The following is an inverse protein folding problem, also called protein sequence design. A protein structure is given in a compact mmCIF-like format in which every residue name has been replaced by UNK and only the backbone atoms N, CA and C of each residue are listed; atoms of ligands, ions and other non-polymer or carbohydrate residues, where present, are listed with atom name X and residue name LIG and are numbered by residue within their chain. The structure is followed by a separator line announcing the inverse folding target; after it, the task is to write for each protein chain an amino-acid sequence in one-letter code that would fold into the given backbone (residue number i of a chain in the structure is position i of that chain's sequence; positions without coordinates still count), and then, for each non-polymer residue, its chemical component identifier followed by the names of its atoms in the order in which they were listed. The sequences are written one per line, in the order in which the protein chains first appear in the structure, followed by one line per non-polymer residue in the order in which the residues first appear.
data_IF_268501778625
#
_entry.id   IF_268501778625
#
_cell.length_a   1.000
_cell.length_b   1.000
_cell.length_c   1.000
_cell.angle_alpha   90.00
_cell.angle_beta   90.00
_cell.angle_gamma   90.00
#
_symmetry.space_group_name_H-M   'P 1'
#
loop_
_entity.id
_entity.type
_entity.pdbx_description
1 polymer ?
#
# COMPACT_ATOMS: atom_id res chain seq x y z
N UNK A 1 -20.83 -0.60 34.63
CA UNK A 1 -20.44 -2.20 34.54
C UNK A 1 -20.68 -1.00 32.81
N UNK A 2 -19.58 -0.85 31.97
CA UNK A 2 -19.55 0.19 30.85
C UNK A 2 -19.07 -1.43 29.66
N UNK A 3 -19.74 -1.47 29.15
CA UNK A 3 -20.09 -2.10 27.30
C UNK A 3 -18.61 -1.25 26.24
N UNK A 4 -17.28 -1.63 27.05
CA UNK A 4 -16.50 -1.26 25.15
C UNK A 4 -17.07 -1.93 23.92
N UNK A 5 -17.89 -1.10 23.73
CA UNK A 5 -17.88 -1.22 22.01
C UNK A 5 -16.67 -1.34 21.29
N UNK A 6 -16.20 -2.50 21.11
CA UNK A 6 -15.21 -2.62 20.07
C UNK A 6 -16.14 -2.91 18.73
N UNK A 7 -15.39 -1.70 18.07
CA UNK A 7 -16.26 -1.10 16.96
C UNK A 7 -15.31 -2.45 15.85
N UNK A 8 -15.62 -3.65 15.53
CA UNK A 8 -15.20 -4.64 14.63
C UNK A 8 -14.77 -3.93 13.44
N UNK A 9 -13.26 -3.65 13.37
CA UNK A 9 -12.52 -3.42 12.25
C UNK A 9 -12.24 -4.91 11.49
N UNK A 10 -13.99 -6.03 11.44
CA UNK A 10 -13.21 -6.94 10.01
C UNK A 10 -13.54 -7.07 8.88
N UNK A 11 -12.63 -6.36 8.36
CA UNK A 11 -12.36 -6.91 6.83
C UNK A 11 -12.38 -8.29 6.87
N UNK A 12 -13.24 -8.67 6.62
CA UNK A 12 -13.02 -10.05 5.80
C UNK A 12 -11.65 -10.46 4.75
N UNK A 13 -10.58 -10.57 5.38
CA UNK A 13 -9.67 -11.14 4.24
C UNK A 13 -10.11 -12.24 3.31
N UNK A 14 -11.07 -12.99 4.00
CA UNK A 14 -10.91 -14.31 3.38
C UNK A 14 -12.04 -13.92 2.27
N UNK A 15 -13.10 -12.78 2.75
CA UNK A 15 -14.20 -12.17 1.76
C UNK A 15 -13.20 -11.42 0.50
N UNK A 16 -12.05 -10.61 0.96
CA UNK A 16 -11.19 -10.15 -0.31
C UNK A 16 -10.60 -11.55 -1.33
N UNK A 17 -10.26 -12.34 -0.53
CA UNK A 17 -9.70 -13.35 -1.62
C UNK A 17 -10.91 -14.38 -2.17
N UNK A 18 -11.59 -14.23 -1.90
CA UNK A 18 -12.97 -15.08 -2.07
C UNK A 18 -13.41 -14.55 -4.16
N UNK A 19 -12.89 -15.54 -4.96
CA UNK A 19 -13.40 -15.70 -6.49
C UNK A 19 -14.60 -14.96 -6.42
N UNK A 20 -15.63 -14.88 -5.35
CA UNK A 20 -17.32 -14.28 -5.59
C UNK A 20 -17.12 -12.94 -5.15
N UNK A 21 -16.06 -12.31 -5.10
CA UNK A 21 -15.61 -11.04 -4.75
C UNK A 21 -15.49 -9.95 -5.99
N UNK A 22 -15.68 -9.16 -6.66
CA UNK A 22 -15.46 -8.10 -7.35
C UNK A 22 -14.65 -7.46 -7.30
N UNK A 23 -13.44 -7.68 -8.12
CA UNK A 23 -11.97 -6.77 -7.93
C UNK A 23 -12.22 -5.65 -7.48
N UNK A 24 -11.04 -5.02 -6.72
CA UNK A 24 -11.18 -3.87 -6.25
C UNK A 24 -10.56 -2.72 -7.15
N UNK A 25 -10.78 -1.83 -7.31
CA UNK A 25 -10.23 0.03 -8.07
C UNK A 25 -9.46 0.35 -7.13
N UNK A 26 -8.59 0.92 -6.91
CA UNK A 26 -7.58 1.69 -6.05
C UNK A 26 -7.18 3.23 -7.04
N UNK A 27 -7.46 4.21 -6.55
CA UNK A 27 -7.04 5.25 -7.16
C UNK A 27 -5.41 5.82 -6.72
N UNK A 28 -4.89 5.28 -7.75
CA UNK A 28 -3.57 5.81 -6.93
C UNK A 28 -2.92 6.94 -6.78
N UNK A 29 -2.12 7.22 -5.18
CA UNK A 29 -1.91 8.60 -4.64
C UNK A 29 -3.50 9.80 -4.94
N UNK A 30 -4.67 8.99 -5.06
CA UNK A 30 -6.18 9.66 -5.51
C UNK A 30 -6.49 9.60 -6.80
N UNK A 31 -7.25 10.21 -7.36
CA UNK A 31 -7.87 10.12 -8.77
C UNK A 31 -6.44 11.46 -8.96
N UNK A 32 -5.60 11.50 -9.64
CA UNK A 32 -4.80 11.94 -10.23
C UNK A 32 -4.90 12.75 -11.64
N UNK A 33 -6.04 11.98 -12.81
CA UNK A 33 -6.55 12.97 -13.70
C UNK A 33 -7.09 14.06 -13.10
N UNK A 34 -7.82 14.12 -12.33
CA UNK A 34 -8.77 15.49 -11.64
C UNK A 34 -8.47 16.30 -10.75
N UNK A 35 -7.33 15.99 -9.95
CA UNK A 35 -6.93 16.37 -8.86
C UNK A 35 -4.44 16.25 -8.79
N UNK A 36 -4.55 17.15 -8.18
CA UNK A 36 -2.62 16.69 -7.55
C UNK A 36 -2.76 15.80 -6.67
N UNK A 37 -2.10 14.57 -7.07
CA UNK A 37 -1.40 13.65 -6.47
C UNK A 37 -1.65 13.98 -4.78
N UNK A 38 -1.53 13.12 -4.11
CA UNK A 38 -1.61 12.73 -2.44
C UNK A 38 -2.21 14.11 -1.71
N UNK A 39 -3.18 14.85 -2.64
CA UNK A 39 -3.79 16.42 -2.04
C UNK A 39 -5.28 15.62 -1.47
N UNK A 40 -5.83 15.99 -0.40
CA UNK A 40 -7.39 15.87 -0.43
C UNK A 40 -8.07 15.93 -1.35
N UNK A 41 -8.13 17.03 -2.63
CA UNK A 41 -9.04 17.26 -3.89
C UNK A 41 -8.68 15.55 -4.70
N UNK A 42 -7.46 14.94 -4.60
CA UNK A 42 -7.56 13.57 -5.70
C UNK A 42 -8.42 12.56 -4.61
N UNK A 43 -8.39 12.49 -3.27
CA UNK A 43 -8.92 11.65 -2.69
C UNK A 43 -10.74 11.87 -2.75
N UNK A 44 -10.84 13.32 -2.57
CA UNK A 44 -12.08 13.26 -3.12
C UNK A 44 -12.36 13.02 -4.18
N UNK A 45 -12.07 13.20 -5.31
CA UNK A 45 -12.16 12.93 -6.51
C UNK A 45 -12.28 11.27 -7.00
N UNK A 46 -11.81 10.44 -6.32
CA UNK A 46 -11.31 8.90 -5.96
C UNK A 46 -12.85 8.62 -5.52
N UNK A 47 -12.84 9.02 -4.30
CA UNK A 47 -14.47 8.83 -3.91
C UNK A 47 -15.39 8.83 -4.93
N UNK A 48 -15.87 10.39 -4.92
CA UNK A 48 -16.96 10.91 -6.22
C UNK A 48 -16.98 10.21 -7.83
N UNK A 49 -15.58 9.63 -7.89
CA UNK A 49 -15.48 9.12 -8.91
C UNK A 49 -15.48 7.18 -8.90
N UNK A 50 -16.09 6.88 -8.30
CA UNK A 50 -16.66 5.50 -7.72
C UNK A 50 -15.08 4.55 -7.53
N UNK A 51 -13.74 5.37 -7.25
CA UNK A 51 -13.22 3.78 -6.73
C UNK A 51 -13.53 3.30 -5.26
N UNK A 52 -12.82 2.45 -5.06
CA UNK A 52 -13.19 1.55 -3.53
C UNK A 52 -12.28 2.09 -2.74
N UNK A 53 -11.20 2.51 -2.97
CA UNK A 53 -9.98 3.06 -2.60
C UNK A 53 -9.30 3.91 -2.79
N UNK A 54 -9.20 4.89 -2.52
CA UNK A 54 -7.43 5.77 -2.27
C UNK A 54 -5.97 5.73 -2.06
N UNK A 55 -5.36 4.78 -2.87
CA UNK A 55 -4.15 5.37 -2.26
C UNK A 55 -3.19 6.01 -1.81
N UNK A 56 -2.28 6.17 -0.93
CA UNK A 56 -1.58 7.80 -0.80
C UNK A 56 -0.52 7.06 0.08
N UNK A 57 0.79 7.64 0.04
CA UNK A 57 1.55 7.72 0.69
C UNK A 57 1.93 9.10 1.95
N UNK A 58 2.51 7.73 2.86
CA UNK A 58 2.55 8.32 4.24
C UNK A 58 4.22 8.39 4.62
N UNK A 59 4.82 9.52 4.84
CA UNK A 59 5.84 10.26 5.79
C UNK A 59 5.63 10.40 6.76
N UNK A 60 6.86 11.00 7.82
CA UNK A 60 6.84 12.06 8.86
C UNK A 60 7.58 13.34 8.36
N UNK A 61 6.92 13.66 9.22
CA UNK A 61 7.79 15.24 9.58
C UNK A 61 9.17 15.07 10.83
N UNK A 62 9.51 16.47 10.73
CA UNK A 62 10.23 16.34 11.49
C UNK A 62 9.60 16.08 13.35
N UNK A 63 8.73 16.73 13.43
CA UNK A 63 8.00 16.64 14.32
C UNK A 63 6.94 15.57 14.59
N UNK A 64 7.25 14.59 13.89
CA UNK A 64 7.09 13.30 13.79
C UNK A 64 5.25 13.25 13.44
N UNK A 65 5.19 14.19 12.41
CA UNK A 65 2.93 13.97 12.34
C UNK A 65 3.51 13.67 10.68
N UNK A 66 2.74 12.38 10.59
CA UNK A 66 2.56 11.77 9.57
C UNK A 66 1.24 12.92 8.31
N UNK A 67 2.18 12.92 7.64
CA UNK A 67 1.62 13.52 6.49
C UNK A 67 1.51 12.75 4.91
N UNK A 68 0.90 13.33 4.02
CA UNK A 68 0.46 12.63 2.92
C UNK A 68 1.30 12.97 2.00
N UNK A 69 2.75 12.47 1.58
CA UNK A 69 3.57 12.83 0.23
C UNK A 69 4.51 11.86 0.08
N UNK A 70 4.44 11.34 -1.36
CA UNK A 70 5.62 10.76 -1.95
C UNK A 70 7.01 10.66 -2.02
N UNK A 71 7.52 11.77 -2.59
CA UNK A 71 8.78 11.85 -2.36
C UNK A 71 9.39 12.59 -1.11
N UNK A 72 10.56 11.79 -0.95
CA UNK A 72 11.32 11.93 0.48
C UNK A 72 11.94 13.28 0.36
N UNK A 73 12.02 14.24 -0.99
CA UNK A 73 12.37 15.66 -0.99
C UNK A 73 11.16 16.36 -1.72
N UNK A 74 10.91 17.79 -1.15
CA UNK A 74 10.11 18.62 -1.88
C UNK A 74 10.11 19.44 -3.44
N UNK A 75 11.28 19.02 -3.91
CA UNK A 75 12.08 19.76 -5.20
C UNK A 75 10.82 19.77 -6.51
N UNK A 76 10.56 17.93 -6.56
CA UNK A 76 9.46 18.21 -7.65
C UNK A 76 8.26 18.80 -8.09
N UNK A 77 7.61 19.59 -6.83
CA UNK A 77 5.89 19.34 -6.79
C UNK A 77 6.58 21.27 -6.32
N UNK A 78 7.07 21.37 -4.95
CA UNK A 78 7.42 22.78 -4.94
C UNK A 78 7.25 24.00 -5.55
N UNK A 79 6.09 25.00 -5.67
CA UNK A 79 6.20 25.52 -6.69
C UNK A 79 7.45 26.67 -6.51
N UNK A 80 8.00 26.95 -5.02
CA UNK A 80 9.28 28.06 -4.99
C UNK A 80 10.51 26.99 -5.41
N UNK A 81 10.57 25.94 -6.11
CA UNK A 81 11.89 25.32 -5.78
C UNK A 81 12.64 24.47 -5.02
N UNK A 82 12.13 24.66 -3.96
CA UNK A 82 12.77 24.24 -2.43
C UNK A 82 12.93 22.80 -2.78
N UNK A 83 14.08 22.06 -2.57
CA UNK A 83 14.34 21.12 -2.69
C UNK A 83 14.76 20.30 -1.04
N UNK A 84 14.00 20.71 0.14
CA UNK A 84 14.12 19.66 1.26
C UNK A 84 13.57 18.58 1.55
N UNK A 85 14.15 17.85 2.39
CA UNK A 85 13.90 16.28 3.16
C UNK A 85 12.50 17.08 3.79
N UNK A 86 11.44 16.43 3.83
CA UNK A 86 10.22 16.13 4.34
C UNK A 86 10.10 15.80 5.91
N UNK A 87 11.06 15.08 6.27
CA UNK A 87 11.34 14.64 7.58
C UNK A 87 12.60 15.31 8.19
N UNK A 88 12.55 16.62 7.73
CA UNK A 88 14.20 17.91 8.11
C UNK A 88 12.96 18.66 8.45
N UNK A 89 11.70 18.59 8.10
CA UNK A 89 11.00 19.97 8.18
C UNK A 89 9.56 19.67 9.09
N UNK A 90 9.22 20.73 9.97
CA UNK A 90 8.29 20.66 10.77
C UNK A 90 6.91 21.02 10.26
N UNK A 91 5.84 19.85 10.32
CA UNK A 91 4.85 20.31 9.59
C UNK A 91 4.25 21.92 9.40
N UNK A 92 4.44 22.74 10.25
CA UNK A 92 4.55 24.02 10.23
C UNK A 92 5.34 24.95 9.23
N UNK A 93 6.54 24.60 8.47
CA UNK A 93 7.27 24.78 7.47
C UNK A 93 6.74 24.24 6.21
N UNK A 94 6.27 22.89 6.18
CA UNK A 94 5.79 22.19 4.99
C UNK A 94 4.73 22.52 4.44
N UNK A 95 3.75 23.05 5.72
CA UNK A 95 2.43 23.89 4.97
C UNK A 95 2.33 24.83 4.18
N UNK A 96 3.87 25.84 4.97
CA UNK A 96 4.07 27.09 3.94
C UNK A 96 4.31 27.18 2.72
N UNK A 97 4.54 26.08 2.62
CA UNK A 97 5.39 25.36 0.88
C UNK A 97 3.87 25.45 0.44
N UNK A 98 4.38 25.77 -0.99
CA UNK A 98 3.05 25.47 -2.24
C UNK A 98 3.76 24.53 -3.30
N UNK A 99 2.84 23.31 -3.03
CA UNK A 99 3.14 22.67 -4.35
C UNK A 99 2.41 22.75 -5.05
N UNK A 100 2.64 22.39 -6.10
CA UNK A 100 2.02 22.64 -7.78
C UNK A 100 2.24 21.40 -8.77
N UNK A 101 1.04 20.90 -9.00
CA UNK A 101 0.81 19.75 -10.03
C UNK A 101 0.19 20.31 -11.27
N UNK A 102 0.28 20.01 -12.24
CA UNK A 102 -1.06 20.06 -13.90
C UNK A 102 -1.51 21.63 -13.81
N UNK A 103 -0.86 23.04 -12.84
CA UNK A 103 -1.21 24.15 -12.81
C UNK A 103 -1.98 24.47 -11.91
N UNK A 104 -2.76 23.33 -10.89
CA UNK A 104 -3.31 23.43 -9.77
C UNK A 104 -2.24 23.48 -8.32
N UNK A 105 -2.01 23.86 -7.47
CA UNK A 105 -1.85 24.74 -6.38
C UNK A 105 -2.62 24.03 -5.03
N UNK A 106 -1.82 23.38 -3.94
CA UNK A 106 -2.15 22.53 -3.06
C UNK A 106 -1.16 22.57 -1.81
N UNK A 107 -1.71 22.52 -0.46
CA UNK A 107 -0.63 22.37 0.49
C UNK A 107 -0.48 21.08 0.89
N UNK A 108 0.89 20.38 1.59
CA UNK A 108 0.54 18.66 2.00
C UNK A 108 -0.57 18.68 2.91
N UNK A 109 -1.52 17.81 3.02
CA UNK A 109 -1.95 17.28 3.54
C UNK A 109 -1.67 16.14 4.77
N UNK A 110 -1.67 16.68 6.41
CA UNK A 110 -1.82 15.28 7.18
C UNK A 110 -2.65 14.55 6.85
N UNK A 111 -2.35 13.43 7.43
CA UNK A 111 -2.88 12.11 7.66
C UNK A 111 -4.33 12.17 8.06
N UNK A 112 -4.40 12.87 9.31
CA UNK A 112 -5.62 12.96 9.86
C UNK A 112 -6.27 13.43 8.81
N UNK A 113 -6.26 14.74 8.23
CA UNK A 113 -6.89 15.75 6.90
C UNK A 113 -7.53 14.47 5.83
N UNK A 114 -6.65 13.88 5.19
CA UNK A 114 -6.98 12.68 4.85
C UNK A 114 -8.19 11.70 5.28
N UNK A 115 -7.56 10.99 6.62
CA UNK A 115 -8.58 10.02 7.29
C UNK A 115 -10.31 10.92 6.70
N UNK A 116 -10.36 12.04 7.30
CA UNK A 116 -11.38 12.94 7.49
C UNK A 116 -12.19 13.31 6.20
N UNK A 117 -11.19 13.53 5.16
CA UNK A 117 -12.47 13.57 3.93
C UNK A 117 -12.22 11.97 3.56
N UNK A 118 -11.55 10.97 3.77
CA UNK A 118 -12.14 9.89 3.20
C UNK A 118 -13.63 9.21 3.80
N UNK A 119 -13.62 9.94 5.60
CA UNK A 119 -15.11 9.29 6.19
C UNK A 119 -16.19 9.72 5.77
N UNK A 120 -16.18 11.17 5.31
CA UNK A 120 -17.29 11.81 4.64
C UNK A 120 -18.61 11.43 3.72
N UNK A 121 -18.78 10.10 4.37
CA UNK A 121 -20.00 9.12 3.24
C UNK A 121 -21.61 9.78 3.83
N UNK A 122 -22.14 9.53 2.19
CA UNK A 122 -23.83 9.66 2.73
C UNK A 122 -24.25 8.47 2.86
N UNK A 123 -25.75 8.52 3.66
CA UNK A 123 -25.90 7.45 4.35
C UNK A 123 -25.90 5.95 3.11
N UNK A 124 -26.20 4.68 2.64
CA UNK A 124 -26.66 3.99 1.62
C UNK A 124 -25.13 4.26 0.28
N UNK A 125 -24.49 5.02 0.68
CA UNK A 125 -23.10 4.66 -0.33
C UNK A 125 -22.08 3.54 0.44
N UNK A 126 -21.29 3.20 -0.46
CA UNK A 126 -20.24 2.17 -0.14
C UNK A 126 -19.24 2.61 0.36
N UNK A 127 -19.18 1.85 1.27
CA UNK A 127 -17.62 2.55 2.26
C UNK A 127 -16.71 2.37 1.40
N UNK A 128 -16.01 4.33 1.03
CA UNK A 128 -14.82 4.23 0.73
C UNK A 128 -13.67 3.80 1.44
N UNK A 129 -12.70 3.39 0.82
CA UNK A 129 -10.98 3.11 2.03
C UNK A 129 -9.91 4.02 1.48
N UNK A 130 -8.65 3.80 2.56
CA UNK A 130 -7.53 4.80 2.08
C UNK A 130 -6.54 3.40 2.12
N UNK A 131 -6.11 3.12 1.06
CA UNK A 131 -4.70 2.47 1.05
C UNK A 131 -3.06 3.24 2.01
N UNK A 132 -2.70 2.98 2.40
CA UNK A 132 -2.01 3.61 3.29
C UNK A 132 -0.06 3.21 3.02
N UNK A 133 0.24 3.51 1.85
CA UNK A 133 1.52 3.49 1.51
C UNK A 133 2.59 3.97 2.11
N UNK A 134 3.14 3.44 3.28
CA UNK A 134 4.05 3.78 4.33
C UNK A 134 5.51 3.72 3.46
N UNK A 135 6.15 5.14 3.60
CA UNK A 135 7.40 5.27 3.00
C UNK A 135 8.10 5.76 4.14
N UNK A 136 9.32 4.21 4.51
CA UNK A 136 10.05 5.02 5.26
C UNK A 136 11.08 3.79 5.72
N UNK A 137 12.60 4.21 6.74
CA UNK A 137 13.44 3.18 6.20
C UNK A 137 13.42 2.41 7.40
N UNK A 138 13.99 1.13 7.28
CA UNK A 138 13.93 0.37 8.73
C UNK A 138 14.07 0.63 9.90
N UNK A 139 15.08 1.33 10.13
CA UNK A 139 15.70 2.02 11.29
C UNK A 139 14.16 3.36 11.84
N UNK A 140 13.19 3.90 10.86
CA UNK A 140 12.26 4.52 11.69
C UNK A 140 10.74 4.03 11.39
N UNK A 141 10.69 2.99 10.89
CA UNK A 141 9.65 1.75 11.00
C UNK A 141 8.59 2.01 12.11
N UNK A 142 9.04 1.61 13.49
CA UNK A 142 8.47 1.60 15.02
C UNK A 142 7.79 3.06 14.60
N UNK A 143 8.86 4.09 14.58
CA UNK A 143 8.24 4.98 15.15
C UNK A 143 7.00 5.96 14.17
N UNK A 144 7.44 5.49 13.16
CA UNK A 144 5.98 5.42 11.88
C UNK A 144 5.05 5.06 11.95
N UNK A 145 4.49 3.93 12.59
CA UNK A 145 3.94 3.02 12.70
C UNK A 145 3.28 3.60 14.45
N UNK A 146 4.24 3.70 15.28
CA UNK A 146 3.42 4.48 16.52
C UNK A 146 2.47 6.24 16.29
N UNK A 147 3.17 6.32 15.23
CA UNK A 147 2.43 7.79 14.98
C UNK A 147 1.32 7.54 13.67
N UNK A 148 1.40 6.49 12.92
CA UNK A 148 0.60 6.28 12.00
C UNK A 148 -1.06 5.61 12.72
N UNK A 149 -0.45 4.54 14.03
CA UNK A 149 -1.18 3.70 14.53
C UNK A 149 -2.56 4.99 15.20
N UNK A 150 -1.50 6.03 16.04
CA UNK A 150 -2.27 6.70 16.80
C UNK A 150 -3.28 7.89 16.13
N UNK A 151 -2.80 8.03 14.84
CA UNK A 151 -3.62 9.52 14.20
C UNK A 151 -4.84 8.53 13.66
N UNK A 152 -4.52 7.42 13.44
CA UNK A 152 -5.48 6.34 12.98
C UNK A 152 -6.97 6.07 13.83
N UNK A 153 -6.48 5.59 15.58
CA UNK A 153 -7.20 5.15 16.60
C UNK A 153 -8.03 6.78 16.71
N UNK A 154 -7.26 7.50 17.24
CA UNK A 154 -7.70 9.11 17.19
C UNK A 154 -8.90 9.39 16.60
N UNK A 155 -8.66 9.49 15.08
CA UNK A 155 -9.52 10.08 14.03
C UNK A 155 -10.64 9.20 14.27
N UNK A 156 -10.91 8.15 15.06
CA UNK A 156 -12.04 7.30 15.05
C UNK A 156 -12.77 7.27 13.46
N UNK A 157 -11.32 6.89 12.47
CA UNK A 157 -11.92 6.33 10.91
C UNK A 157 -12.86 5.19 10.83
N UNK A 158 -13.72 5.40 10.45
CA UNK A 158 -14.95 4.11 10.30
C UNK A 158 -14.70 3.48 8.62
N UNK A 159 -13.98 4.25 7.64
CA UNK A 159 -13.57 4.08 6.63
C UNK A 159 -12.82 2.33 6.30
N UNK A 160 -12.15 2.06 5.73
CA UNK A 160 -11.85 1.13 5.35
C UNK A 160 -10.21 1.55 5.44
N UNK A 161 -9.17 0.45 6.00
CA UNK A 161 -8.24 0.58 5.95
C UNK A 161 -7.33 -0.70 5.24
N UNK A 162 -6.62 -0.30 5.09
CA UNK A 162 -4.97 -0.90 4.27
C UNK A 162 -3.81 -0.48 4.49
N UNK A 163 -2.78 -1.28 4.68
CA UNK A 163 -1.51 -0.51 4.73
C UNK A 163 -0.39 -1.22 4.23
N UNK A 164 0.16 -0.60 3.13
CA UNK A 164 1.74 -1.75 2.72
C UNK A 164 2.91 -0.56 3.07
N UNK A 165 4.09 -1.59 2.48
CA UNK A 165 4.96 -0.88 2.77
C UNK A 165 5.97 -1.98 1.56
N UNK A 166 6.98 -0.97 1.06
CA UNK A 166 7.78 -1.71 0.46
C UNK A 166 8.64 -2.00 1.26
N UNK A 167 8.90 -1.70 2.59
CA UNK A 167 9.70 -1.79 3.98
C UNK A 167 8.93 -3.11 4.29
N UNK A 168 9.57 -4.50 4.52
CA UNK A 168 9.27 -5.76 5.08
C UNK A 168 9.10 -5.93 6.35
N UNK A 169 9.95 -5.11 6.97
CA UNK A 169 10.23 -4.24 8.60
C UNK A 169 9.28 -3.57 8.93
N UNK A 170 8.68 -2.47 8.31
CA UNK A 170 7.41 -2.03 8.53
C UNK A 170 6.22 -2.51 8.21
N UNK A 171 6.10 -3.00 7.57
CA UNK A 171 5.09 -4.61 6.96
C UNK A 171 5.00 -5.25 8.55
N UNK A 172 6.14 -5.97 8.80
CA UNK A 172 5.97 -6.69 10.39
C UNK A 172 5.47 -5.70 11.55
N UNK A 173 6.16 -4.58 11.80
CA UNK A 173 5.89 -3.57 12.66
C UNK A 173 4.46 -3.15 12.78
N UNK A 174 3.76 -2.92 11.43
CA UNK A 174 2.48 -2.91 11.34
C UNK A 174 1.53 -3.85 12.08
N UNK A 175 1.49 -5.18 11.33
CA UNK A 175 0.82 -6.63 11.55
C UNK A 175 1.14 -6.88 13.06
N UNK A 176 2.23 -6.89 13.79
CA UNK A 176 2.67 -7.14 15.20
C UNK A 176 1.70 -6.02 16.05
N UNK A 177 1.62 -4.74 15.93
CA UNK A 177 1.04 -3.33 16.85
C UNK A 177 -0.49 -4.05 16.40
N UNK A 178 -0.78 -4.08 15.43
CA UNK A 178 -2.43 -4.30 14.34
C UNK A 178 -2.44 -5.50 13.99
N UNK A 179 -2.73 -6.77 14.91
CA UNK A 179 -3.03 -7.73 13.83
C UNK A 179 -4.22 -8.10 13.13
N UNK A 180 -5.29 -7.48 13.63
CA UNK A 180 -6.40 -7.01 12.96
C UNK A 180 -6.34 -6.09 11.48
N UNK A 181 -5.59 -5.57 11.57
CA UNK A 181 -5.48 -4.64 10.31
C UNK A 181 -5.10 -5.23 8.94
N UNK A 182 -5.47 -5.08 8.10
CA UNK A 182 -5.38 -5.31 6.57
C UNK A 182 -3.62 -4.75 5.91
N UNK A 183 -2.69 -5.40 6.78
CA UNK A 183 -1.39 -5.00 6.29
C UNK A 183 -0.61 -5.60 5.12
N UNK A 184 0.16 -5.14 4.18
CA UNK A 184 0.40 -5.90 2.63
C UNK A 184 2.03 -5.29 2.58
N UNK A 185 2.82 -6.29 1.52
CA UNK A 185 4.18 -6.22 0.94
C UNK A 185 3.62 -5.16 -0.37
N UNK A 186 4.50 -4.02 -0.46
CA UNK A 186 4.13 -3.70 -1.91
C UNK A 186 6.11 -3.81 -2.56
N UNK A 187 5.71 -4.59 -2.93
CA UNK A 187 6.80 -5.13 -4.00
C UNK A 187 7.02 -4.77 -5.29
N UNK A 188 6.47 -3.54 -5.85
CA UNK A 188 6.56 -2.95 -7.41
C UNK A 188 7.99 -2.52 -7.08
N UNK A 189 8.51 -2.56 -8.29
CA UNK A 189 9.83 -1.95 -8.75
C UNK A 189 10.87 -2.57 -7.72
N UNK A 190 12.11 -2.48 -8.88
CA UNK A 190 13.64 -2.70 -8.10
C UNK A 190 13.57 -1.99 -7.04
N UNK A 191 13.90 -2.73 -6.06
CA UNK A 191 14.14 -1.93 -4.69
C UNK A 191 15.33 -1.16 -5.29
N UNK A 192 14.63 0.56 -4.75
CA UNK A 192 15.94 1.07 -4.82
C UNK A 192 16.82 0.63 -3.42
N UNK A 193 17.81 -0.03 -3.45
CA UNK A 193 18.35 -0.92 -2.87
C UNK A 193 19.57 -0.02 -1.99
N UNK A 194 19.45 1.59 -2.69
CA UNK A 194 20.19 2.80 -1.79
C UNK A 194 19.13 3.53 -0.68
N UNK A 195 18.03 2.79 -0.65
CA UNK A 195 17.38 3.39 0.66
C UNK A 195 17.59 1.93 1.70
N UNK A 196 17.92 0.95 1.65
CA UNK A 196 18.50 -0.20 2.24
C UNK A 196 19.91 -0.37 3.09
N UNK A 197 20.78 0.32 2.35
CA UNK A 197 22.10 0.29 2.05
C UNK A 197 22.69 1.36 3.10
N UNK A 198 22.56 2.03 4.15
CA UNK A 198 24.08 2.51 5.00
C UNK A 198 24.70 1.56 5.44
N UNK A 199 25.19 0.10 4.86
CA UNK A 199 25.35 -1.32 5.69
C UNK A 199 26.24 -1.96 4.26
N UNK A 200 26.05 -1.46 3.19
CA UNK A 200 26.76 -2.46 1.59
C UNK A 200 26.64 -3.83 1.70
N UNK A 201 25.92 -4.19 1.40
CA UNK A 201 25.46 -5.85 1.52
C UNK A 201 24.13 -5.65 0.46
N UNK A 202 24.47 -5.72 -0.76
CA UNK A 202 23.05 -5.87 -1.91
C UNK A 202 23.74 -7.11 -2.69
N UNK A 203 22.81 -7.95 -2.68
CA UNK A 203 22.62 -9.08 -3.78
C UNK A 203 21.16 -9.23 -3.65
N UNK A 204 19.80 -8.46 -3.67
CA UNK A 204 18.73 -9.19 -4.01
C UNK A 204 17.85 -9.76 -5.05
N UNK A 205 18.25 -10.75 -5.68
CA UNK A 205 17.16 -11.37 -6.32
C UNK A 205 16.02 -10.96 -6.10
N UNK A 206 15.31 -10.95 -7.41
CA UNK A 206 13.65 -11.12 -7.03
C UNK A 206 13.18 -12.08 -6.80
N UNK A 207 12.56 -12.39 -4.95
CA UNK A 207 12.32 -12.86 -4.40
C UNK A 207 10.60 -12.74 -4.30
N UNK A 208 9.92 -13.63 -4.29
CA UNK A 208 8.65 -13.96 -3.88
C UNK A 208 8.56 -13.40 -2.56
N UNK A 209 7.33 -12.22 -2.91
CA UNK A 209 6.88 -11.14 -1.29
C UNK A 209 7.09 -11.76 -0.14
N UNK A 210 6.30 -13.00 0.04
CA UNK A 210 6.40 -13.92 1.02
C UNK A 210 7.70 -14.49 1.29
N UNK A 211 8.87 -14.61 0.26
CA UNK A 211 10.26 -15.03 0.52
C UNK A 211 10.96 -14.04 1.16
N UNK A 212 10.43 -12.67 0.57
CA UNK A 212 11.24 -11.41 1.55
C UNK A 212 11.09 -11.40 2.50
N UNK A 213 9.51 -11.76 3.39
CA UNK A 213 9.43 -11.18 4.31
C UNK A 213 10.43 -12.42 5.41
N UNK A 214 10.41 -13.87 4.78
CA UNK A 214 11.79 -14.85 5.54
C UNK A 214 13.02 -14.66 5.39
N UNK A 215 13.18 -13.87 4.01
CA UNK A 215 14.62 -13.65 4.20
C UNK A 215 14.80 -12.37 5.29
N UNK A 216 14.42 -11.78 5.60
CA UNK A 216 14.41 -10.20 6.59
C UNK A 216 14.70 -10.40 8.03
N UNK A 217 13.37 -11.93 7.77
CA UNK A 217 13.45 -12.25 9.33
C UNK A 217 14.38 -13.21 9.89
N UNK A 218 15.34 -13.97 8.63
CA UNK A 218 16.83 -14.67 8.92
C UNK A 218 17.75 -13.93 8.85
N UNK A 219 18.04 -12.67 8.40
CA UNK A 219 19.00 -11.49 8.51
C UNK A 219 18.81 -11.13 9.50
N UNK A 220 17.87 -10.45 10.48
CA UNK A 220 17.61 -10.24 11.56
C UNK A 220 17.52 -11.10 12.94
N UNK A 221 17.82 -12.29 12.41
CA UNK A 221 18.43 -13.48 13.65
C UNK A 221 19.69 -14.13 13.40
N UNK A 222 20.29 -13.54 12.18
CA UNK A 222 21.48 -14.41 11.91
C UNK A 222 22.43 -12.85 11.97
N UNK A 223 22.17 -11.94 12.52
CA UNK A 223 23.33 -10.64 13.04
C UNK A 223 23.43 -10.43 14.13
N UNK A 224 22.86 -11.20 15.47
CA UNK A 224 23.18 -11.42 16.63
C UNK A 224 23.88 -12.69 17.39
N UNK A 225 24.87 -12.91 16.64
CA UNK A 225 25.80 -14.12 17.25
C UNK A 225 25.44 -14.80 18.20
N UNK A 226 25.07 -15.94 17.90
CA UNK A 226 25.34 -17.72 18.18
C UNK A 226 24.54 -17.53 19.69
N UNK A 227 23.44 -16.72 20.40
CA UNK A 227 22.41 -17.31 20.90
C UNK A 227 21.14 -17.00 20.03
N UNK A 228 20.28 -17.97 19.73
CA UNK A 228 18.87 -17.37 19.27
C UNK A 228 17.85 -16.78 20.26
N UNK A 229 18.35 -15.52 20.95
CA UNK A 229 17.68 -15.13 21.40
C UNK A 229 16.34 -14.23 20.19
N UNK A 230 15.18 -15.07 20.58
CA UNK A 230 13.87 -14.58 19.63
C UNK A 230 13.63 -13.14 19.64
N UNK A 231 14.01 -12.15 18.40
CA UNK A 231 13.46 -10.86 19.63
C UNK A 231 12.11 -10.94 20.08
N UNK A 232 11.34 -10.23 20.73
CA UNK A 232 9.84 -10.04 21.94
C UNK A 232 9.40 -9.92 20.61
N UNK A 233 9.91 -8.99 19.46
CA UNK A 233 8.74 -8.55 18.25
C UNK A 233 7.90 -9.73 17.78
N UNK A 234 9.02 -10.74 17.58
CA UNK A 234 9.13 -12.04 16.59
C UNK A 234 8.23 -13.17 17.72
N UNK A 235 8.05 -13.03 18.97
CA UNK A 235 7.38 -14.00 20.10
C UNK A 235 6.12 -14.59 19.96
N UNK A 236 5.45 -14.08 18.77
CA UNK A 236 3.65 -14.00 18.56
C UNK A 236 3.46 -14.32 17.21
N UNK A 237 4.77 -14.22 16.20
CA UNK A 237 4.34 -14.05 14.46
C UNK A 237 4.16 -15.72 14.44
N UNK A 238 3.26 -16.31 14.54
CA UNK A 238 2.79 -17.96 13.79
C UNK A 238 1.76 -17.62 12.31
N UNK A 239 2.70 -17.91 11.26
CA UNK A 239 1.69 -17.89 10.02
C UNK A 239 2.19 -16.20 9.52
N UNK A 240 1.42 -15.67 9.37
CA UNK A 240 1.01 -14.47 8.00
C UNK A 240 1.32 -13.37 8.19
N UNK A 241 2.77 -13.14 7.82
CA UNK A 241 3.67 -11.75 8.03
C UNK A 241 2.75 -11.08 7.79
N UNK A 242 2.06 -10.99 6.65
CA UNK A 242 1.22 -9.40 5.44
C UNK A 242 0.08 -10.59 5.21
N UNK A 243 -1.08 -10.02 4.98
CA UNK A 243 -2.15 -10.38 3.98
C UNK A 243 -2.47 -10.22 2.68
N UNK A 244 -1.87 -9.78 2.47
CA UNK A 244 -1.81 -9.12 0.56
C UNK A 244 -0.30 -8.63 0.15
N UNK A 245 -0.16 -8.73 -0.96
CA UNK A 245 1.02 -8.31 -1.70
C UNK A 245 0.75 -7.22 -3.33
N UNK A 246 1.02 -6.35 -3.43
CA UNK A 246 0.87 -5.40 -4.57
C UNK A 246 2.43 -5.55 -5.00
N UNK A 247 2.05 -6.15 -6.53
CA UNK A 247 3.58 -5.78 -7.82
C UNK A 247 2.64 -4.91 -8.67
N UNK A 248 4.06 -4.23 -9.46
CA UNK A 248 4.00 -3.68 -10.91
C UNK A 248 3.61 -4.52 -11.72
N UNK A 249 2.45 -3.81 -12.91
CA UNK A 249 1.55 -4.96 -13.71
C UNK A 249 2.94 -5.52 -14.73
N UNK A 250 3.82 -5.26 -14.72
CA UNK A 250 4.84 -5.53 -15.44
C UNK A 250 6.16 -6.24 -15.00
N UNK A 251 5.93 -6.74 -13.29
CA UNK A 251 6.50 -7.75 -12.82
C UNK A 251 5.63 -8.76 -12.35
N UNK A 252 4.35 -8.56 -13.12
CA UNK A 252 3.43 -10.02 -12.75
C UNK A 252 3.62 -11.08 -13.58
N UNK A 253 3.83 -12.14 -13.06
CA UNK A 253 3.95 -13.58 -13.58
C UNK A 253 3.07 -14.43 -13.42
N UNK A 254 2.70 -15.65 -14.38
CA UNK A 254 1.84 -16.73 -14.02
C UNK A 254 2.53 -17.45 -13.18
N UNK A 255 3.71 -17.51 -12.74
CA UNK A 255 4.22 -18.24 -11.65
C UNK A 255 3.79 -16.81 -10.57
N UNK A 256 3.97 -16.26 -10.43
CA UNK A 256 4.05 -15.79 -9.02
C UNK A 256 2.31 -15.40 -8.78
N UNK A 257 1.64 -15.43 -9.63
CA UNK A 257 -0.19 -15.37 -9.21
C UNK A 257 -0.35 -17.03 -8.77
N UNK A 258 0.22 -17.77 -9.09
CA UNK A 258 -0.08 -19.17 -8.83
C UNK A 258 0.63 -19.71 -7.43
N UNK A 259 1.36 -19.20 -7.11
CA UNK A 259 2.03 -18.83 -6.18
C UNK A 259 1.26 -18.19 -4.30
N UNK A 260 1.27 -17.36 -5.06
CA UNK A 260 -0.12 -16.06 -4.42
C UNK A 260 -1.21 -17.05 -4.66
N UNK A 261 -2.00 -17.98 -5.20
CA UNK A 261 -2.77 -18.42 -5.43
C UNK A 261 -2.93 -19.66 -4.15
N UNK A 262 -2.07 -19.93 -4.56
CA UNK A 262 -1.43 -21.27 -3.88
C UNK A 262 -1.65 -21.06 -2.01
N UNK A 263 -1.05 -20.27 -1.71
CA UNK A 263 -0.74 -19.13 -0.39
C UNK A 263 -2.37 -18.83 -0.05
N UNK A 264 -3.12 -18.34 -1.08
CA UNK A 264 -4.11 -17.66 -0.19
C UNK A 264 -3.83 -15.82 -0.11
N UNK A 265 -2.91 -15.36 -0.61
CA UNK A 265 -2.48 -14.10 -0.54
C UNK A 265 -3.23 -13.54 -1.71
N UNK A 266 -4.39 -12.36 -1.43
CA UNK A 266 -4.44 -11.17 -2.53
C UNK A 266 -3.25 -10.73 -3.21
N UNK A 267 -3.60 -10.53 -4.39
CA UNK A 267 -2.77 -9.82 -5.23
C UNK A 267 -3.43 -8.84 -5.55
N UNK A 268 -2.69 -7.15 -5.59
CA UNK A 268 -3.37 -6.23 -6.31
C UNK A 268 -1.97 -5.92 -7.14
N UNK A 269 -2.64 -5.24 -7.73
CA UNK A 269 -1.57 -5.10 -9.57
C UNK A 269 -1.58 -3.59 -9.41
N UNK A 270 -0.44 -2.90 -8.91
CA UNK A 270 0.15 -0.97 -9.73
C UNK A 270 0.21 -0.88 -10.60
N UNK A 271 0.29 0.45 -11.54
CA UNK A 271 0.83 0.86 -12.77
C UNK A 271 -0.30 0.13 -13.92
N UNK A 272 -1.62 0.35 -13.92
CA UNK A 272 -2.44 -0.61 -14.66
C UNK A 272 -3.23 1.08 -15.54
N UNK A 273 -3.00 0.89 -16.60
CA UNK A 273 -3.38 2.44 -17.16
C UNK A 273 -4.81 1.84 -18.07
N UNK A 274 -4.97 0.77 -18.64
CA UNK A 274 -5.72 0.13 -20.02
C UNK A 274 -7.00 -0.61 -19.53
N UNK A 275 -7.91 -0.55 -20.34
CA UNK A 275 -9.08 -1.66 -20.16
C UNK A 275 -8.30 -3.10 -20.28
N UNK A 276 -7.48 -3.08 -21.45
CA UNK A 276 -6.94 -4.36 -21.70
C UNK A 276 -6.28 -5.01 -20.93
N UNK A 277 -5.24 -4.38 -20.32
CA UNK A 277 -4.14 -4.93 -19.28
C UNK A 277 -5.05 -5.13 -18.07
N UNK A 278 -6.07 -4.10 -17.49
CA UNK A 278 -6.92 -4.82 -16.20
C UNK A 278 -7.68 -5.84 -16.76
N UNK A 279 -8.24 -6.46 -18.09
CA UNK A 279 -9.34 -7.62 -17.77
C UNK A 279 -8.16 -8.49 -18.20
N UNK A 280 -6.80 -8.37 -19.12
CA UNK A 280 -5.72 -9.21 -18.56
C UNK A 280 -5.67 -10.00 -17.65
N UNK A 281 -5.20 -9.06 -16.70
CA UNK A 281 -4.84 -9.44 -15.06
C UNK A 281 -6.09 -10.12 -14.55
N UNK A 282 -6.92 -9.21 -14.37
CA UNK A 282 -8.50 -9.86 -13.89
C UNK A 282 -9.02 -11.48 -14.31
N UNK A 283 -8.48 -12.08 -15.55
CA UNK A 283 -8.77 -13.48 -15.60
C UNK A 283 -7.79 -13.90 -15.75
N UNK A 284 -6.81 -14.06 -14.75
CA UNK A 284 -5.56 -14.31 -13.93
C UNK A 284 -6.16 -14.42 -12.48
N UNK A 285 -6.96 -13.54 -12.45
CA UNK A 285 -7.51 -13.64 -10.96
C UNK A 285 -6.86 -13.11 -9.48
N UNK A 286 -6.69 -11.83 -10.11
CA UNK A 286 -5.51 -10.20 -9.23
C UNK A 286 -6.99 -10.26 -8.43
N UNK A 287 -7.19 -9.68 -7.50
CA UNK A 287 -7.66 -8.88 -6.03
C UNK A 287 -8.74 -7.91 -6.70
N UNK A 288 -7.55 -7.00 -7.31
CA UNK A 288 -7.63 -5.77 -7.50
C UNK A 288 -6.53 -5.03 -8.08
N UNK A 289 -6.99 -3.61 -9.21
CA UNK A 289 -6.47 -2.67 -9.37
C UNK A 289 -6.17 -1.29 -9.24
N UNK A 290 -4.74 -1.36 -9.33
CA UNK A 290 -3.99 0.66 -8.85
C UNK A 290 -3.54 0.96 -10.21
N UNK A 291 -4.10 2.82 -10.16
CA UNK A 291 -4.14 3.11 -11.73
C UNK A 291 -4.42 4.46 -11.41
N UNK A 292 -3.85 5.59 -12.11
CA UNK A 292 -4.06 7.06 -12.32
C UNK A 292 -5.52 7.28 -12.97
N UNK A 293 -5.72 6.64 -13.90
CA UNK A 293 -6.78 6.10 -14.58
C UNK A 293 -7.85 5.32 -14.10
N UNK A 294 -8.63 5.30 -13.03
CA UNK A 294 -9.70 4.77 -12.73
C UNK A 294 -10.49 3.94 -13.75
N UNK A 295 -11.21 4.79 -14.69
CA UNK A 295 -12.00 4.84 -15.35
C UNK A 295 -12.01 3.23 -16.20
N UNK A 296 -11.19 2.89 -17.16
CA UNK A 296 -10.51 1.62 -17.96
C UNK A 296 -10.34 0.87 -16.68
N UNK A 297 -10.88 0.41 -15.48
CA UNK A 297 -10.00 0.00 -14.42
C UNK A 297 -11.67 -0.88 -14.14
N UNK A 298 -12.35 0.38 -13.68
CA UNK A 298 -13.46 0.20 -13.01
C UNK A 298 -14.56 -0.60 -14.25
N UNK A 299 -14.20 -0.31 -15.53
CA UNK A 299 -15.07 -1.05 -16.69
C UNK A 299 -14.26 -2.50 -16.83
N UNK A 300 -13.19 -2.73 -16.73
CA UNK A 300 -12.67 -4.05 -16.70
C UNK A 300 -13.30 -4.90 -15.39
N UNK A 301 -13.58 -4.37 -14.19
CA UNK A 301 -14.26 -4.95 -13.07
C UNK A 301 -15.60 -5.11 -13.26
N UNK A 302 -16.61 -4.21 -14.00
CA UNK A 302 -17.82 -4.04 -14.19
C UNK A 302 -17.85 -5.53 -14.94
N UNK A 303 -17.43 -5.74 -15.97
CA UNK A 303 -17.47 -6.44 -17.16
C UNK A 303 -16.61 -7.89 -16.46
N UNK A 304 -16.14 -7.92 -15.55
CA UNK A 304 -16.03 -9.59 -14.85
C UNK A 304 -16.92 -10.10 -14.10
N UNK A 305 -17.20 -11.51 -14.46
CA UNK A 305 -18.14 -12.28 -14.23
C UNK A 305 -17.50 -13.48 -14.14
N UNK A 306 -16.05 -13.85 -13.95
CA UNK A 306 -15.94 -15.04 -14.26
C UNK A 306 -15.08 -15.86 -13.36
N UNK A 307 -14.67 -16.82 -13.00
CA UNK A 307 -13.40 -17.69 -12.25
C UNK A 307 -12.54 -17.60 -13.21
N UNK A 308 -11.74 -17.47 -12.42
CA UNK A 308 -10.24 -16.64 -12.85
C UNK A 308 -9.88 -17.94 -13.62
N UNK A 309 -9.34 -17.77 -15.13
CA UNK A 309 -8.94 -19.12 -16.06
C UNK A 309 -7.65 -20.21 -16.00
N UNK A 310 -7.85 -21.36 -15.88
CA UNK A 310 -6.89 -22.03 -15.06
C UNK A 310 -5.29 -21.45 -15.89
N UNK A 311 -4.38 -21.91 -15.46
CA UNK A 311 -2.89 -21.86 -15.09
C UNK A 311 -2.69 -22.25 -16.07
N UNK A 312 -2.31 -22.18 -17.82
CA UNK A 312 -1.51 -23.29 -18.60
C UNK A 312 -0.27 -24.17 -18.08
N UNK A 313 -0.59 -25.07 -18.45
CA UNK A 313 0.83 -25.94 -17.90
C UNK A 313 2.43 -25.47 -17.68
N UNK A 314 3.14 -25.62 -16.93
CA UNK A 314 4.64 -25.09 -17.06
C UNK A 314 5.14 -25.01 -18.48
N UNK A 315 4.84 -25.63 -19.50
CA UNK A 315 5.63 -26.19 -20.82
C UNK A 315 5.28 -25.11 -21.70
N UNK A 316 3.94 -23.85 -21.25
CA UNK A 316 4.00 -22.68 -22.46
C UNK A 316 4.61 -22.08 -22.13
N UNK A 317 5.33 -21.11 -20.81
CA UNK A 317 6.12 -19.96 -20.72
C UNK A 317 7.28 -20.21 -21.53
N UNK A 318 7.93 -21.34 -22.20
CA UNK A 318 9.61 -21.43 -22.43
C UNK A 318 9.46 -21.24 -24.06
N UNK A 319 8.38 -21.36 -24.61
CA UNK A 319 8.02 -20.95 -26.04
C UNK A 319 8.11 -19.72 -26.85
N UNK A 320 8.29 -18.60 -25.67
CA UNK A 320 8.10 -17.28 -26.20
C UNK A 320 8.97 -16.52 -26.41
N UNK A 321 10.13 -17.33 -26.18
CA UNK A 321 11.41 -16.12 -26.10
C UNK A 321 12.13 -17.21 -27.14
N UNK A 322 12.22 -18.03 -27.89
CA UNK A 322 12.87 -18.53 -28.92
C UNK A 322 12.25 -17.55 -30.41
#
# INVERSE_FOLDING_TARGET
MGTTHVVGWVFDAIALASPQHRPIVIAHRGDTRHAPENSLASIRAAKQNGADFAEIDVRLTKDGIPVVFHDRRTGRLDAGGRNVLVNSMPLSALQRMIMQQRGMRYSVPTLRQALGDASMSRPGQRRFGLLLDIKTDARYARKVADAVVRVVEDSKYAGNLMVMSANPYAVMVFKSMRPQWHVGLCASGRPDLTQWDDDGTSEARFMDGAARVETVRREVTAKRGGKQRKHPMFRGMRGEAMDFVVFRAQDVTSRLLRNARLRRIPVYVDSVDSYDAANGLLRHGVSGLLGENITPLQQACSSYHGLPEPFSSPDDDDRSQA
#
